data_IF_066199987133
#
_entry.id   IF_066199987133
#
_cell.length_a   1.000
_cell.length_b   1.000
_cell.length_c   1.000
_cell.angle_alpha   90.00
_cell.angle_beta   90.00
_cell.angle_gamma   90.00
#
_symmetry.space_group_name_H-M   'P 1'
#
loop_
_entity.id
_entity.type
_entity.pdbx_description
1 polymer ?
#
# COMPACT_ATOMS: atom_id res chain seq x y z
N UNK A 1 -32.86 16.21 -19.32
CA UNK A 1 -31.30 16.75 -18.25
C UNK A 1 -30.17 16.38 -19.19
N UNK A 2 -29.54 17.82 -19.51
CA UNK A 2 -28.57 18.25 -20.33
C UNK A 2 -27.35 18.85 -20.15
N UNK A 3 -27.87 19.66 -19.29
CA UNK A 3 -27.36 20.91 -18.49
C UNK A 3 -26.18 21.79 -18.32
N UNK A 4 -25.38 20.21 -18.45
CA UNK A 4 -24.28 20.59 -17.31
C UNK A 4 -22.91 19.74 -18.79
N UNK A 5 -23.01 20.02 -19.86
CA UNK A 5 -22.16 19.64 -20.89
C UNK A 5 -20.85 21.07 -20.42
N UNK A 6 -20.02 20.43 -19.80
CA UNK A 6 -18.80 21.56 -19.90
C UNK A 6 -18.09 21.32 -21.63
N UNK A 7 -17.71 22.54 -21.77
CA UNK A 7 -17.13 22.42 -23.60
C UNK A 7 -15.77 21.86 -23.54
N UNK A 8 -15.22 20.88 -23.43
CA UNK A 8 -13.86 20.52 -23.67
C UNK A 8 -12.76 22.04 -23.83
N UNK A 9 -12.52 22.88 -23.29
CA UNK A 9 -11.55 23.88 -23.63
C UNK A 9 -9.58 22.39 -23.57
N UNK A 10 -9.66 22.95 -24.81
CA UNK A 10 -8.30 22.07 -25.03
C UNK A 10 -7.64 22.71 -23.66
N UNK A 11 -6.90 21.60 -23.23
CA UNK A 11 -5.83 22.08 -21.91
C UNK A 11 -4.76 21.66 -22.58
N UNK A 12 -4.16 22.46 -22.52
CA UNK A 12 -2.16 22.35 -22.66
C UNK A 12 -1.93 20.96 -21.94
N UNK A 13 -1.35 20.07 -22.46
CA UNK A 13 -1.22 18.96 -21.86
C UNK A 13 0.36 18.82 -21.12
N UNK A 14 1.44 20.46 -21.18
CA UNK A 14 2.19 20.82 -20.51
C UNK A 14 1.87 21.35 -19.24
N UNK A 15 0.31 21.96 -19.41
CA UNK A 15 0.03 22.66 -18.26
C UNK A 15 -0.45 21.66 -17.27
N UNK A 16 -0.96 19.85 -17.52
CA UNK A 16 -1.45 19.28 -17.42
C UNK A 16 -0.07 18.35 -16.53
N UNK A 17 0.49 17.77 -17.28
CA UNK A 17 1.74 17.39 -16.75
C UNK A 17 2.85 18.17 -15.34
N UNK A 18 2.74 19.36 -15.91
CA UNK A 18 3.48 20.62 -14.41
C UNK A 18 2.49 20.19 -13.53
N UNK A 19 1.36 20.33 -13.60
CA UNK A 19 0.25 20.08 -12.08
C UNK A 19 0.45 18.75 -11.90
N UNK A 20 0.70 18.00 -12.74
CA UNK A 20 0.56 16.36 -12.07
C UNK A 20 1.78 16.05 -11.49
N UNK A 21 3.00 16.60 -11.45
CA UNK A 21 4.44 16.62 -10.63
C UNK A 21 4.48 17.30 -9.46
N UNK A 22 3.45 18.80 -9.16
CA UNK A 22 3.11 19.20 -8.11
C UNK A 22 2.80 18.56 -7.21
N UNK A 23 1.65 17.64 -8.13
CA UNK A 23 0.55 16.72 -7.11
C UNK A 23 1.19 15.52 -6.63
N UNK A 24 2.49 15.31 -7.31
CA UNK A 24 3.04 13.51 -6.85
C UNK A 24 4.11 14.68 -5.58
N UNK A 25 4.79 16.13 -5.90
CA UNK A 25 5.88 16.28 -5.15
C UNK A 25 4.76 16.51 -3.74
N UNK A 26 3.89 17.30 -3.65
CA UNK A 26 2.83 17.31 -2.39
C UNK A 26 2.35 16.32 -1.80
N UNK A 27 2.56 15.26 -2.46
CA UNK A 27 2.00 13.88 -1.73
C UNK A 27 3.41 13.18 -1.08
N UNK A 28 4.23 13.42 -1.40
CA UNK A 28 5.73 12.81 -0.99
C UNK A 28 5.73 13.92 0.28
N UNK A 29 5.71 14.75 -0.11
CA UNK A 29 5.54 15.90 1.32
C UNK A 29 4.54 15.21 2.37
N UNK A 30 3.57 15.34 2.28
CA UNK A 30 2.89 14.29 3.05
C UNK A 30 2.89 13.09 3.83
N UNK A 31 3.05 12.62 2.89
CA UNK A 31 4.34 11.30 3.25
C UNK A 31 5.35 11.10 4.48
N UNK A 32 5.80 12.20 3.90
CA UNK A 32 7.33 12.36 4.94
C UNK A 32 7.20 13.32 5.97
N UNK A 33 5.84 13.77 6.22
CA UNK A 33 5.58 14.66 7.34
C UNK A 33 5.00 13.63 8.44
N UNK A 34 3.80 12.61 7.60
CA UNK A 34 3.18 11.70 8.67
C UNK A 34 4.34 10.68 8.99
N UNK A 35 5.32 10.24 8.00
CA UNK A 35 6.29 9.49 9.06
C UNK A 35 7.33 10.06 9.94
N UNK A 36 7.56 11.28 10.10
CA UNK A 36 8.02 12.19 10.94
C UNK A 36 7.85 12.56 12.05
N UNK A 37 6.58 12.54 11.95
CA UNK A 37 5.41 12.77 13.10
C UNK A 37 5.19 11.27 13.78
N UNK A 38 5.25 9.96 13.19
CA UNK A 38 5.10 8.74 13.73
C UNK A 38 7.05 8.58 14.50
N UNK A 39 7.43 8.86 14.26
CA UNK A 39 8.88 9.13 15.13
C UNK A 39 9.18 9.78 15.67
N UNK A 40 8.68 11.34 15.81
CA UNK A 40 8.83 11.97 16.98
C UNK A 40 7.68 11.69 18.22
N UNK A 41 6.42 11.23 17.75
CA UNK A 41 5.17 11.07 18.51
C UNK A 41 6.34 10.04 19.20
N UNK A 42 6.59 8.84 19.03
CA UNK A 42 7.09 7.31 19.54
C UNK A 42 8.65 8.17 20.00
N UNK A 43 9.43 8.78 19.70
CA UNK A 43 10.37 9.57 20.89
C UNK A 43 10.27 10.33 21.89
N UNK A 44 9.32 11.01 21.65
CA UNK A 44 8.32 11.59 22.96
C UNK A 44 8.15 11.21 24.12
N UNK A 45 6.49 10.46 23.54
CA UNK A 45 5.83 9.99 24.40
C UNK A 45 5.72 8.13 24.58
N UNK A 46 6.94 7.49 24.09
CA UNK A 46 7.30 6.25 23.87
C UNK A 46 6.17 5.38 22.50
N UNK A 47 6.36 4.20 22.89
CA UNK A 47 5.92 3.09 22.20
C UNK A 47 4.04 2.99 21.95
N UNK A 48 3.62 4.84 22.44
CA UNK A 48 2.04 4.45 22.70
C UNK A 48 1.46 4.65 20.99
N UNK A 49 0.21 3.37 20.63
CA UNK A 49 -0.01 3.37 19.23
C UNK A 49 -1.20 4.21 18.92
N UNK A 50 -1.70 4.77 20.27
CA UNK A 50 -3.00 5.55 20.54
C UNK A 50 -2.71 6.70 19.94
N UNK A 51 -1.24 7.03 19.97
CA UNK A 51 -0.82 8.62 19.46
C UNK A 51 -0.77 8.75 18.18
N UNK A 52 -0.92 7.42 17.30
CA UNK A 52 -0.41 7.80 16.08
C UNK A 52 -1.47 7.15 14.61
N UNK A 53 -2.44 6.92 15.60
CA UNK A 53 -2.90 6.59 14.64
C UNK A 53 -3.92 7.21 13.44
N UNK A 54 -3.83 8.18 13.59
CA UNK A 54 -4.42 9.37 12.77
C UNK A 54 -3.34 9.29 11.30
N UNK A 55 -2.42 8.94 11.50
CA UNK A 55 -0.66 9.00 10.59
C UNK A 55 -1.01 7.78 10.13
N UNK A 56 -0.90 6.66 10.64
CA UNK A 56 -1.58 5.33 10.46
C UNK A 56 -2.50 5.46 9.33
N UNK A 57 -3.92 5.85 9.84
CA UNK A 57 -4.89 5.78 8.76
C UNK A 57 -4.32 6.42 7.48
N UNK A 58 -3.65 7.67 7.64
CA UNK A 58 -3.70 9.04 6.65
C UNK A 58 -3.00 7.93 5.27
N UNK A 59 -1.73 7.42 5.86
CA UNK A 59 -0.98 6.39 5.35
C UNK A 59 -1.29 5.21 4.77
N UNK A 60 -2.80 4.44 5.57
CA UNK A 60 -3.41 3.78 4.61
C UNK A 60 -4.41 3.83 3.56
N UNK A 61 -5.23 4.80 4.43
CA UNK A 61 -6.91 5.40 3.66
C UNK A 61 -5.80 5.65 1.92
N UNK A 62 -4.69 6.58 2.20
CA UNK A 62 -3.99 7.17 0.63
C UNK A 62 -3.70 5.57 -0.11
N UNK A 63 -3.29 4.52 0.22
CA UNK A 63 -2.49 3.53 -0.64
C UNK A 63 -3.63 2.73 -1.05
N UNK A 64 -4.92 2.47 0.14
CA UNK A 64 -6.26 1.44 -0.73
C UNK A 64 -6.44 2.80 -1.75
N UNK A 65 -7.19 3.98 -1.38
CA UNK A 65 -7.71 4.45 -2.49
C UNK A 65 -6.81 4.80 -3.53
N UNK A 66 -5.39 4.71 -3.38
CA UNK A 66 -4.78 5.02 -5.19
C UNK A 66 -4.61 3.72 -5.60
N UNK A 67 -4.83 2.12 -4.71
CA UNK A 67 -5.02 0.66 -5.73
C UNK A 67 -6.53 1.26 -6.43
N UNK A 68 -7.41 1.44 -5.50
CA UNK A 68 -9.06 1.49 -6.17
C UNK A 68 -9.06 2.14 -7.38
N UNK A 69 -8.30 3.30 -7.26
CA UNK A 69 -8.53 3.89 -8.73
C UNK A 69 -7.62 3.91 -9.96
N UNK A 70 -6.85 2.99 -9.62
CA UNK A 70 -5.75 2.76 -10.85
C UNK A 70 -6.42 1.66 -11.32
N UNK A 71 -6.75 0.74 -10.65
CA UNK A 71 -7.70 -0.46 -11.10
C UNK A 71 -8.96 0.09 -11.90
N UNK A 72 -9.56 1.18 -11.29
CA UNK A 72 -10.55 1.34 -11.89
C UNK A 72 -10.68 2.37 -13.18
N UNK A 73 -9.23 3.21 -13.04
CA UNK A 73 -8.92 3.41 -14.53
C UNK A 73 -8.42 3.18 -15.71
N UNK A 74 -8.07 1.60 -14.90
CA UNK A 74 -7.33 0.77 -16.01
C UNK A 74 -5.49 0.85 -16.28
N UNK A 75 -5.36 2.26 -15.56
CA UNK A 75 -4.00 2.38 -15.31
C UNK A 75 -2.77 1.41 -14.90
N UNK A 76 -3.64 0.80 -13.67
CA UNK A 76 -2.53 -0.74 -13.45
C UNK A 76 -2.26 -1.55 -14.38
N UNK A 77 -2.65 -2.11 -15.40
CA UNK A 77 -2.95 -3.02 -16.57
C UNK A 77 -1.99 -2.31 -17.72
N UNK A 78 -2.14 -0.94 -17.87
CA UNK A 78 -0.71 -0.49 -18.83
C UNK A 78 0.26 -0.32 -18.23
N UNK A 79 0.72 0.22 -16.87
CA UNK A 79 1.21 0.07 -16.35
C UNK A 79 2.28 -1.20 -15.83
N UNK A 80 1.61 -2.51 -16.00
CA UNK A 80 2.34 -3.96 -15.79
C UNK A 80 2.50 -4.06 -17.28
N UNK A 81 1.97 -3.63 -18.37
CA UNK A 81 2.29 -3.81 -19.59
C UNK A 81 3.38 -2.94 -20.23
N UNK A 82 3.78 -1.97 -19.81
CA UNK A 82 4.70 -1.29 -20.17
C UNK A 82 5.47 -1.89 -19.23
N UNK A 83 5.94 -2.20 -17.71
CA UNK A 83 7.00 -2.71 -17.17
C UNK A 83 7.24 -3.97 -17.44
N UNK A 84 7.10 -4.92 -17.49
CA UNK A 84 6.82 -5.90 -18.55
C UNK A 84 7.57 -6.12 -19.76
N UNK A 85 7.86 -5.17 -20.85
CA UNK A 85 8.26 -4.51 -21.85
C UNK A 85 9.79 -3.81 -21.50
N UNK A 86 9.75 -3.55 -20.54
CA UNK A 86 10.77 -2.74 -20.19
C UNK A 86 11.53 -3.14 -19.50
N UNK A 87 11.35 -4.44 -18.43
CA UNK A 87 11.55 -4.71 -17.14
C UNK A 87 12.11 -6.33 -17.48
N UNK A 88 13.44 -7.25 -16.93
CA UNK A 88 13.50 -8.31 -17.09
C UNK A 88 12.73 -9.37 -16.22
N UNK A 89 12.13 -8.57 -14.81
CA UNK A 89 11.53 -8.93 -14.11
C UNK A 89 9.97 -8.48 -13.97
N UNK A 90 8.89 -9.43 -13.85
CA UNK A 90 7.85 -9.17 -13.99
C UNK A 90 7.10 -8.89 -13.05
N UNK A 91 6.50 -7.57 -13.16
CA UNK A 91 5.62 -6.41 -12.09
C UNK A 91 4.61 -7.97 -11.18
N UNK A 92 4.08 -8.85 -11.46
CA UNK A 92 3.46 -9.43 -10.72
C UNK A 92 4.73 -10.39 -9.54
N UNK A 93 5.78 -10.60 -9.81
CA UNK A 93 6.64 -11.09 -8.75
C UNK A 93 7.45 -10.00 -8.31
N UNK A 94 8.02 -9.00 -8.75
CA UNK A 94 7.88 -7.31 -7.95
C UNK A 94 6.96 -7.59 -6.93
N UNK A 95 5.69 -7.75 -7.27
CA UNK A 95 4.38 -7.14 -6.32
C UNK A 95 4.66 -8.82 -5.06
N UNK A 96 4.53 -9.89 -5.36
CA UNK A 96 5.24 -11.54 -4.46
C UNK A 96 6.37 -10.18 -3.89
N UNK A 97 7.90 -10.44 -3.85
CA UNK A 97 8.73 -10.10 -3.36
C UNK A 97 8.60 -8.72 -2.10
N UNK A 98 8.02 -7.36 -2.66
CA UNK A 98 7.14 -6.87 -1.50
C UNK A 98 6.66 -7.14 -1.04
N UNK A 99 5.18 -8.14 -1.13
CA UNK A 99 4.24 -8.45 -0.19
C UNK A 99 4.97 -9.51 0.74
N UNK A 100 6.18 -10.03 0.19
CA UNK A 100 6.06 -11.07 1.31
C UNK A 100 6.99 -10.22 2.37
N UNK A 101 7.95 -9.81 1.70
CA UNK A 101 8.81 -8.21 2.74
C UNK A 101 7.97 -7.83 3.55
N UNK A 102 6.92 -7.42 3.26
CA UNK A 102 5.80 -6.24 4.48
C UNK A 102 5.62 -7.28 5.05
N UNK A 103 4.98 -8.51 4.64
CA UNK A 103 4.51 -10.05 5.56
C UNK A 103 5.35 -10.40 7.02
N UNK A 104 6.48 -10.48 6.15
CA UNK A 104 7.70 -11.13 7.12
C UNK A 104 8.45 -9.51 8.38
N UNK A 105 8.37 -8.63 7.43
CA UNK A 105 8.33 -7.40 8.71
C UNK A 105 7.51 -7.04 9.96
N UNK A 106 6.33 -7.37 9.23
CA UNK A 106 5.25 -6.89 10.49
C UNK A 106 4.99 -7.94 11.48
N UNK A 107 5.23 -9.85 10.88
CA UNK A 107 5.60 -10.90 11.85
C UNK A 107 6.55 -10.69 12.68
N UNK A 108 7.57 -10.56 12.09
CA UNK A 108 8.77 -10.12 13.03
C UNK A 108 8.58 -8.90 14.35
N UNK A 109 7.58 -7.76 13.98
CA UNK A 109 7.36 -6.56 14.67
C UNK A 109 5.88 -7.24 15.39
N UNK A 110 5.34 -7.65 15.56
CA UNK A 110 4.49 -8.47 16.40
C UNK A 110 4.73 -9.59 17.19
N UNK A 111 5.86 -10.50 16.24
CA UNK A 111 6.33 -11.70 17.21
C UNK A 111 7.43 -10.81 18.35
N UNK A 112 8.46 -9.42 18.04
CA UNK A 112 9.02 -9.43 19.45
C UNK A 112 8.08 -8.20 20.39
N UNK A 113 7.46 -7.87 20.02
CA UNK A 113 6.48 -6.86 20.64
C UNK A 113 5.38 -8.05 21.59
N UNK A 114 5.20 -9.16 21.24
CA UNK A 114 4.74 -10.28 22.20
C UNK A 114 6.30 -10.89 23.06
N UNK A 115 7.28 -10.67 22.42
CA UNK A 115 8.04 -11.43 23.42
C UNK A 115 8.31 -10.59 24.43
N UNK A 116 8.47 -9.28 24.62
CA UNK A 116 8.51 -8.28 25.34
C UNK A 116 7.67 -7.49 26.06
N UNK A 117 6.78 -8.15 25.54
CA UNK A 117 4.92 -8.05 26.56
C UNK A 117 5.06 -9.16 27.28
N UNK A 118 5.04 -10.15 27.13
CA UNK A 118 4.66 -11.78 27.54
C UNK A 118 5.20 -13.00 28.13
N UNK A 119 7.19 -12.17 27.83
CA UNK A 119 8.30 -13.26 28.32
C UNK A 119 8.68 -12.80 29.29
N UNK A 120 8.26 -13.30 30.29
CA UNK A 120 9.02 -13.29 31.83
C UNK A 120 10.78 -13.71 31.86
N UNK A 121 11.06 -14.68 31.71
CA UNK A 121 12.07 -15.75 30.99
C UNK A 121 12.61 -15.63 29.76
N UNK A 122 13.88 -15.79 29.66
CA UNK A 122 14.54 -15.91 27.91
C UNK A 122 13.72 -17.03 27.58
N UNK A 123 13.79 -17.86 27.76
CA UNK A 123 12.85 -19.38 27.06
C UNK A 123 11.96 -18.66 26.66
N UNK A 124 10.85 -18.21 27.19
CA UNK A 124 9.65 -18.10 27.38
C UNK A 124 9.49 -16.44 25.97
N UNK A 125 10.31 -15.43 26.66
CA UNK A 125 10.63 -14.64 24.85
C UNK A 125 10.53 -15.38 23.66
N UNK A 126 11.27 -16.04 23.53
CA UNK A 126 12.14 -17.13 22.26
C UNK A 126 10.61 -17.54 22.23
N UNK A 127 10.15 -18.84 22.93
CA UNK A 127 8.52 -19.70 22.44
C UNK A 127 7.29 -18.31 22.06
N UNK A 128 7.28 -17.00 22.66
CA UNK A 128 6.80 -16.06 22.74
C UNK A 128 6.69 -15.59 21.26
N UNK A 129 7.89 -15.11 20.71
CA UNK A 129 8.47 -14.61 19.77
C UNK A 129 7.49 -15.50 18.08
N UNK A 130 8.39 -17.12 18.33
CA UNK A 130 8.14 -17.55 17.81
C UNK A 130 6.80 -18.31 17.05
N UNK A 131 5.90 -18.33 18.07
CA UNK A 131 4.54 -18.69 18.02
C UNK A 131 3.73 -17.45 17.43
N UNK A 132 4.45 -16.23 17.76
CA UNK A 132 3.40 -15.17 17.22
C UNK A 132 3.84 -14.83 15.42
N UNK A 133 4.91 -15.27 15.45
CA UNK A 133 5.96 -14.86 14.30
C UNK A 133 4.83 -15.73 13.42
N UNK A 134 5.12 -16.61 13.59
CA UNK A 134 4.39 -17.66 12.44
C UNK A 134 2.69 -17.46 12.67
N UNK A 135 2.26 -17.39 13.44
CA UNK A 135 0.56 -17.14 13.77
C UNK A 135 0.24 -15.83 13.02
N UNK A 136 1.13 -14.95 13.01
CA UNK A 136 0.79 -13.57 12.08
C UNK A 136 1.40 -13.87 10.39
N UNK A 137 2.47 -14.97 9.90
CA UNK A 137 2.41 -15.09 8.81
C UNK A 137 1.12 -16.22 8.21
N UNK A 138 0.69 -16.99 9.10
CA UNK A 138 -0.53 -17.97 8.34
C UNK A 138 -1.96 -16.68 8.48
N UNK A 139 -1.93 -16.01 9.20
CA UNK A 139 -2.96 -15.13 9.03
C UNK A 139 -2.59 -14.27 7.79
N UNK A 140 -1.50 -13.25 7.87
CA UNK A 140 -1.14 -12.68 6.91
C UNK A 140 -1.60 -13.30 5.03
N UNK A 141 -0.56 -14.58 5.10
CA UNK A 141 -0.77 -15.14 3.78
C UNK A 141 -1.91 -15.28 3.07
N UNK A 142 -3.09 -15.79 3.66
CA UNK A 142 -4.65 -15.68 3.39
C UNK A 142 -5.18 -15.03 2.46
N UNK A 143 -4.76 -13.26 3.27
CA UNK A 143 -5.12 -12.38 3.32
C UNK A 143 -4.38 -11.29 2.27
N UNK A 144 -3.03 -12.00 1.91
CA UNK A 144 -2.65 -11.01 0.54
C UNK A 144 -2.74 -11.96 -0.31
N UNK A 145 -3.19 -13.37 -0.65
CA UNK A 145 -3.35 -13.86 -1.58
C UNK A 145 -4.83 -13.15 -1.62
N UNK A 146 -5.79 -13.19 -1.20
CA UNK A 146 -7.12 -12.81 -1.61
C UNK A 146 -6.78 -11.32 -2.46
N UNK A 147 -6.60 -10.10 -1.38
CA UNK A 147 -6.11 -8.82 -1.96
C UNK A 147 -5.45 -8.97 -3.70
N UNK A 148 -4.66 -9.89 -3.73
CA UNK A 148 -3.59 -9.88 -4.85
C UNK A 148 -4.99 -10.36 -5.91
N UNK A 149 -5.87 -11.34 -5.78
CA UNK A 149 -6.67 -11.68 -6.26
C UNK A 149 -7.65 -11.02 -6.89
N UNK A 150 -8.54 -10.57 -5.46
CA UNK A 150 -9.13 -9.24 -5.83
C UNK A 150 -8.80 -7.95 -6.93
N UNK A 151 -7.46 -7.51 -6.93
CA UNK A 151 -7.25 -6.58 -7.61
C UNK A 151 -6.90 -7.30 -8.98
N UNK A 152 -6.38 -8.39 -9.19
CA UNK A 152 -6.30 -9.37 -10.82
C UNK A 152 -7.69 -9.40 -11.41
N UNK A 153 -9.28 -9.63 -10.92
CA UNK A 153 -9.81 -10.03 -11.10
C UNK A 153 -10.69 -8.93 -11.95
N UNK A 154 -10.52 -7.55 -10.99
CA UNK A 154 -10.69 -6.26 -11.14
C UNK A 154 -10.15 -6.00 -12.49
N UNK A 155 -8.72 -5.65 -12.63
CA UNK A 155 -8.36 -5.52 -13.67
C UNK A 155 -8.54 -6.32 -15.01
N UNK A 156 -8.71 -7.19 -14.71
CA UNK A 156 -9.17 -8.00 -15.90
C UNK A 156 -10.56 -7.47 -16.83
N UNK A 157 -11.52 -7.34 -15.13
CA UNK A 157 -12.48 -7.08 -15.45
C UNK A 157 -12.89 -5.84 -16.39
N UNK A 158 -12.16 -4.89 -16.24
CA UNK A 158 -12.23 -3.73 -16.43
C UNK A 158 -11.23 -3.42 -18.09
N UNK A 159 -10.33 -4.23 -17.73
CA UNK A 159 -9.99 -4.54 -19.57
C UNK A 159 -11.07 -4.66 -20.58
N UNK A 160 -11.46 -5.97 -19.96
CA UNK A 160 -12.49 -6.65 -21.16
C UNK A 160 -13.13 -5.65 -21.50
N UNK A 161 -14.14 -4.43 -20.56
CA UNK A 161 -15.03 -3.55 -20.54
C UNK A 161 -14.56 -2.49 -21.98
N UNK A 162 -13.42 -2.29 -21.79
CA UNK A 162 -12.49 -0.97 -23.00
C UNK A 162 -12.41 -1.60 -24.19
N UNK A 163 -12.24 -3.32 -24.40
CA UNK A 163 -11.62 -3.36 -25.45
C UNK A 163 -13.27 -3.56 -26.41
N UNK A 164 -14.14 -3.55 -25.94
CA UNK A 164 -15.73 -3.88 -26.22
C UNK A 164 -16.29 -2.83 -26.87
N UNK A 165 -15.59 -1.61 -27.00
CA UNK A 165 -15.94 -0.34 -27.83
C UNK A 165 -14.42 0.26 -28.20
#
# INVERSE_FOLDING_TARGET
MHLFKKKDIAVDERIVNSKNKIYKEMYLLILAVCILSIVVKYALYGMNTHLVITELVILLAQGIYYVVRSVGMGIFSDDVEVHDRTSKVPMGMKNLISGLFFGVALAIFFGVRSAMDYGETILEQIWYFILVFFASLMIYAPFFGLILAIVHFSAMKISKNQTKY
#
